data_IF_413805401348
#
_entry.id   IF_413805401348
#
_cell.length_a   1.000
_cell.length_b   1.000
_cell.length_c   1.000
_cell.angle_alpha   90.00
_cell.angle_beta   90.00
_cell.angle_gamma   90.00
#
_symmetry.space_group_name_H-M   'P 1'
#
loop_
_entity.id
_entity.type
_entity.pdbx_description
1 polymer ?
#
# COMPACT_ATOMS: atom_id res chain seq x y z
N UNK A 1 1.60 -24.96 20.48
CA UNK A 1 1.90 -23.95 19.33
C UNK A 1 0.86 -23.12 18.92
N UNK A 2 0.73 -21.77 18.31
CA UNK A 2 -0.07 -21.23 17.84
C UNK A 2 0.00 -21.65 16.05
N UNK A 3 -1.27 -21.79 15.48
CA UNK A 3 -1.71 -22.45 14.57
C UNK A 3 -0.30 -21.65 13.19
N UNK A 4 0.59 -21.96 13.42
CA UNK A 4 1.03 -21.09 12.12
C UNK A 4 0.41 -21.12 10.62
N UNK A 5 -0.65 -21.38 10.31
CA UNK A 5 -1.32 -21.66 9.31
C UNK A 5 -1.93 -20.14 8.76
N UNK A 6 -2.04 -19.12 9.83
CA UNK A 6 -2.91 -17.73 10.49
C UNK A 6 -2.00 -16.44 10.28
N UNK A 7 -0.63 -16.67 10.01
CA UNK A 7 0.12 -15.89 9.81
C UNK A 7 0.03 -15.65 8.44
N UNK A 8 -1.01 -13.67 8.52
CA UNK A 8 -0.60 -12.95 7.74
C UNK A 8 0.74 -11.76 7.30
N UNK A 9 1.06 -11.97 6.73
CA UNK A 9 2.69 -10.66 6.77
C UNK A 9 1.88 -9.57 6.32
N UNK A 10 0.94 -9.45 5.68
CA UNK A 10 0.14 -7.94 5.16
C UNK A 10 -0.60 -7.59 6.60
N UNK A 11 -1.02 -8.39 7.71
CA UNK A 11 -2.08 -7.98 8.44
C UNK A 11 -0.96 -7.00 9.82
N UNK A 12 -0.94 -5.92 10.45
CA UNK A 12 -0.43 -4.65 10.72
C UNK A 12 -1.07 -4.91 11.98
N UNK A 13 -2.58 -5.39 11.90
CA UNK A 13 -3.51 -4.87 13.30
C UNK A 13 -3.29 -5.95 14.40
N UNK A 14 -2.53 -6.62 14.19
CA UNK A 14 -1.95 -8.23 15.46
C UNK A 14 -0.89 -7.28 15.59
N UNK A 15 -0.15 -6.85 15.71
CA UNK A 15 1.42 -5.78 15.50
C UNK A 15 1.35 -5.33 16.83
N UNK A 16 1.69 -6.13 17.86
CA UNK A 16 2.23 -5.93 19.57
C UNK A 16 2.55 -4.07 19.74
N UNK A 17 2.71 -3.71 20.90
CA UNK A 17 2.98 -1.84 21.00
C UNK A 17 4.04 -1.89 20.58
N UNK A 18 5.16 -2.62 20.97
CA UNK A 18 6.62 -3.07 20.73
C UNK A 18 6.96 -3.25 19.35
N UNK A 19 6.22 -3.78 18.26
CA UNK A 19 6.28 -3.74 17.12
C UNK A 19 5.78 -2.89 16.27
N UNK A 20 4.89 -2.30 16.36
CA UNK A 20 4.62 -0.87 16.03
C UNK A 20 6.05 -0.07 16.24
N UNK A 21 6.51 0.23 17.33
CA UNK A 21 7.39 0.89 17.50
C UNK A 21 8.78 0.73 17.22
N UNK A 22 9.07 -0.45 16.27
CA UNK A 22 10.14 -0.94 15.91
C UNK A 22 9.84 -0.45 14.50
N UNK A 23 8.49 -0.80 13.82
CA UNK A 23 8.11 -0.41 12.59
C UNK A 23 8.26 1.25 12.40
N UNK A 24 7.92 2.29 13.19
CA UNK A 24 8.54 3.38 13.54
C UNK A 24 9.94 3.82 13.12
N UNK A 25 10.79 2.75 13.96
CA UNK A 25 12.05 2.87 14.00
C UNK A 25 12.92 2.65 12.60
N UNK A 26 12.07 1.78 12.13
CA UNK A 26 12.91 1.43 11.40
C UNK A 26 12.64 2.74 9.07
N UNK A 27 11.72 3.36 9.55
CA UNK A 27 11.18 4.21 9.40
C UNK A 27 12.35 5.37 8.30
N UNK A 28 12.99 5.92 7.22
CA UNK A 28 13.58 7.02 7.27
C UNK A 28 13.04 7.92 7.62
N UNK A 29 13.85 9.10 7.77
CA UNK A 29 13.81 10.24 8.58
C UNK A 29 13.62 11.18 7.57
N UNK A 30 14.62 11.05 6.29
CA UNK A 30 15.28 12.24 5.63
C UNK A 30 15.64 11.70 4.27
N UNK A 31 14.98 13.04 2.64
CA UNK A 31 15.09 12.12 1.62
C UNK A 31 16.68 11.34 1.83
N UNK A 32 17.44 11.45 1.65
CA UNK A 32 19.13 11.18 2.15
C UNK A 32 18.87 9.69 2.56
N UNK A 33 18.03 9.34 3.42
CA UNK A 33 18.04 7.85 4.13
C UNK A 33 17.17 7.18 3.25
N UNK A 34 15.97 7.82 2.22
CA UNK A 34 15.03 7.15 2.06
C UNK A 34 15.47 6.15 0.54
N UNK A 35 15.18 5.02 0.19
CA UNK A 35 15.82 3.93 -0.92
C UNK A 35 14.92 3.66 -1.58
N UNK A 36 15.05 4.44 -2.73
CA UNK A 36 14.11 3.55 -4.10
C UNK A 36 13.49 5.07 -4.44
N UNK A 37 12.38 4.72 -5.53
CA UNK A 37 11.38 5.69 -6.44
C UNK A 37 12.14 7.50 -6.43
N UNK A 38 13.80 6.83 -7.11
CA UNK A 38 14.93 7.79 -6.82
C UNK A 38 14.25 9.30 -7.91
N UNK A 39 13.33 9.23 -9.18
CA UNK A 39 12.91 10.00 -9.70
C UNK A 39 11.37 10.73 -8.66
N UNK A 40 10.51 10.53 -8.17
CA UNK A 40 9.75 10.77 -7.38
C UNK A 40 10.77 12.02 -6.16
N UNK A 41 11.35 11.08 -5.40
CA UNK A 41 12.50 11.50 -4.54
C UNK A 41 13.19 12.69 -4.91
N UNK A 42 14.05 13.13 -5.95
CA UNK A 42 14.61 13.91 -6.86
C UNK A 42 13.66 15.07 -7.10
N UNK A 43 12.58 14.67 -7.53
CA UNK A 43 11.40 15.71 -7.56
C UNK A 43 10.59 16.92 -6.60
N UNK A 44 10.50 15.58 -5.26
CA UNK A 44 9.80 16.38 -4.16
C UNK A 44 11.02 17.27 -3.38
N UNK A 45 12.66 16.72 -3.52
CA UNK A 45 13.79 17.10 -3.30
C UNK A 45 13.59 18.87 -3.81
N UNK A 46 13.69 19.53 -4.94
CA UNK A 46 13.39 20.11 -5.66
C UNK A 46 11.95 21.22 -5.22
N UNK A 47 11.50 20.38 -4.76
CA UNK A 47 9.37 21.26 -5.13
C UNK A 47 9.76 21.66 -3.28
N UNK A 48 9.84 21.01 -2.35
CA UNK A 48 10.26 21.09 -0.98
C UNK A 48 11.31 22.21 -0.95
N UNK A 49 12.16 22.22 -1.54
CA UNK A 49 13.66 23.37 -1.75
C UNK A 49 12.96 24.95 -1.99
N UNK A 50 12.40 24.40 -3.27
CA UNK A 50 11.37 25.75 -3.94
C UNK A 50 10.35 26.24 -2.72
N UNK A 51 9.48 25.56 -2.15
CA UNK A 51 8.66 26.23 -1.58
C UNK A 51 9.51 26.69 0.02
N UNK A 52 10.62 26.27 0.35
CA UNK A 52 11.22 27.01 1.74
C UNK A 52 12.21 28.01 1.46
N UNK A 53 12.78 27.88 0.07
CA UNK A 53 12.96 29.58 -0.38
C UNK A 53 11.98 30.84 -0.53
N UNK A 54 10.66 30.37 -0.79
CA UNK A 54 9.34 31.05 -0.70
C UNK A 54 8.26 31.81 0.28
N UNK A 55 9.20 30.69 1.22
CA UNK A 55 8.38 30.49 2.67
C UNK A 55 6.78 30.40 2.43
N UNK A 56 6.59 29.45 1.38
CA UNK A 56 5.39 29.18 0.95
C UNK A 56 5.16 28.14 1.38
N UNK A 57 3.54 27.46 1.81
CA UNK A 57 3.36 26.33 1.83
C UNK A 57 3.90 25.37 0.26
N UNK A 58 4.10 23.79 0.43
CA UNK A 58 4.08 23.05 -0.56
C UNK A 58 2.71 23.05 -1.39
N UNK A 59 2.85 23.25 -2.75
CA UNK A 59 1.43 22.27 -3.49
C UNK A 59 1.08 20.85 -3.42
N UNK A 60 -0.22 20.93 -3.52
CA UNK A 60 -1.11 19.72 -3.05
C UNK A 60 -0.18 18.86 -3.67
N UNK A 61 -0.10 17.68 -2.76
CA UNK A 61 0.63 16.73 -3.51
C UNK A 61 0.07 15.12 -3.46
N UNK A 62 -0.44 13.92 -4.45
CA UNK A 62 -0.87 13.43 -4.79
C UNK A 62 -0.03 11.81 -4.82
N UNK A 63 0.20 11.11 -3.45
CA UNK A 63 1.22 9.58 -3.39
C UNK A 63 0.58 8.62 -4.03
N UNK A 64 0.36 8.32 -5.01
CA UNK A 64 -0.24 6.60 -5.23
C UNK A 64 0.65 5.50 -5.63
N UNK A 65 -0.24 4.35 -5.65
CA UNK A 65 0.39 3.04 -5.77
C UNK A 65 0.15 2.17 -4.92
N UNK A 66 0.27 1.07 -4.56
CA UNK A 66 0.08 0.03 -4.24
C UNK A 66 0.35 0.23 -2.53
N UNK A 67 0.03 -0.63 -1.42
CA UNK A 67 0.10 -0.46 -0.16
C UNK A 67 1.64 -0.82 -0.10
N UNK A 68 2.26 -0.46 1.25
CA UNK A 68 3.14 -0.66 1.51
C UNK A 68 4.58 -0.28 0.82
N UNK A 69 4.62 0.66 0.04
CA UNK A 69 5.45 1.75 -0.95
C UNK A 69 6.01 2.64 -0.25
N UNK A 70 5.48 3.28 0.73
CA UNK A 70 6.21 4.30 1.76
C UNK A 70 5.61 5.67 1.53
N UNK A 71 4.10 5.64 0.95
CA UNK A 71 3.52 6.70 1.26
C UNK A 71 3.94 7.76 2.57
N UNK A 72 2.88 6.85 3.55
CA UNK A 72 3.28 7.58 4.65
C UNK A 72 4.77 8.14 5.54
N UNK A 73 5.41 7.24 4.79
CA UNK A 73 6.84 7.66 5.32
C UNK A 73 7.32 8.76 4.25
N UNK A 74 6.79 9.02 3.12
CA UNK A 74 7.67 10.18 2.41
C UNK A 74 6.30 11.42 2.83
N UNK A 75 5.39 11.21 3.36
CA UNK A 75 4.53 12.33 3.87
C UNK A 75 5.19 12.52 5.21
N UNK A 76 5.63 12.30 6.09
CA UNK A 76 6.86 12.66 6.99
C UNK A 76 7.86 12.76 6.78
N UNK A 77 8.60 12.64 5.87
CA UNK A 77 10.24 13.36 4.79
C UNK A 77 9.77 14.59 4.62
N UNK A 78 8.62 14.69 3.98
CA UNK A 78 8.31 16.26 3.48
C UNK A 78 8.12 17.62 4.55
N UNK A 79 7.17 16.96 5.57
CA UNK A 79 6.87 18.17 6.65
C UNK A 79 8.63 18.24 7.89
N UNK A 80 8.97 16.76 7.97
CA UNK A 80 10.23 17.22 8.54
C UNK A 80 11.67 18.03 7.40
N UNK A 81 11.50 17.69 6.29
CA UNK A 81 12.06 18.93 5.45
C UNK A 81 11.78 20.02 5.16
N UNK A 82 10.39 20.08 5.51
CA UNK A 82 9.89 21.52 5.33
C UNK A 82 10.30 22.68 6.88
N UNK A 83 10.46 21.50 8.02
CA UNK A 83 10.58 22.11 9.03
C UNK A 83 9.06 22.33 10.08
N UNK A 84 8.19 21.60 8.95
CA UNK A 84 6.66 22.08 9.75
C UNK A 84 6.00 20.70 10.45
N UNK A 85 5.36 21.01 11.08
CA UNK A 85 4.12 19.86 11.36
C UNK A 85 3.49 18.91 10.75
N UNK A 86 3.12 17.84 10.93
CA UNK A 86 2.78 16.82 10.17
C UNK A 86 1.43 16.30 11.37
N UNK A 87 -0.19 16.26 10.71
CA UNK A 87 -1.04 15.58 11.21
C UNK A 87 -1.71 14.61 10.02
N UNK A 88 -1.85 13.46 10.61
CA UNK A 88 -2.52 12.35 9.83
C UNK A 88 -3.81 11.37 10.21
N UNK A 89 -4.36 11.35 9.50
CA UNK A 89 -5.73 11.11 9.22
C UNK A 89 -5.85 9.87 8.11
N UNK A 90 -6.82 9.51 8.27
CA UNK A 90 -7.57 8.33 6.98
C UNK A 90 -8.97 8.71 6.13
N UNK A 91 -9.41 8.40 5.25
CA UNK A 91 -10.75 8.71 4.82
C UNK A 91 -11.76 7.81 5.19
N UNK A 92 -11.61 6.56 5.57
CA UNK A 92 -12.35 6.59 6.16
C UNK A 92 -12.84 6.87 8.15
N UNK A 93 -11.95 7.96 8.36
CA UNK A 93 -12.07 8.63 10.12
C UNK A 93 -12.97 9.60 9.64
N UNK A 94 -12.71 10.21 8.61
CA UNK A 94 -13.40 11.50 8.14
C UNK A 94 -14.64 11.57 7.56
N UNK A 95 -16.23 11.39 8.60
CA UNK A 95 -16.98 10.83 8.49
C UNK A 95 -18.03 11.98 8.14
N UNK A 96 -17.86 12.93 8.78
CA UNK A 96 -18.75 14.04 8.74
C UNK A 96 -17.57 15.82 8.05
N UNK A 97 -18.47 16.42 8.01
CA UNK A 97 -17.40 17.57 7.49
C UNK A 97 -16.91 18.35 9.43
N UNK A 98 -17.67 18.30 9.85
CA UNK A 98 -17.09 18.74 11.24
C UNK A 98 -15.92 18.18 11.74
N UNK A 99 -15.66 16.92 11.51
CA UNK A 99 -14.26 16.27 11.53
C UNK A 99 -13.52 16.53 10.91
N UNK A 100 -13.42 16.98 9.31
CA UNK A 100 -12.18 17.21 8.45
C UNK A 100 -12.24 18.83 9.05
N UNK A 101 -13.55 19.41 8.94
CA UNK A 101 -13.59 21.30 9.70
C UNK A 101 -12.18 21.46 11.17
N UNK A 102 -12.66 20.78 11.92
CA UNK A 102 -11.99 20.30 13.19
C UNK A 102 -10.06 20.56 12.93
N UNK A 103 -9.96 19.06 12.36
CA UNK A 103 -8.56 19.10 11.95
C UNK A 103 -7.93 20.37 10.73
N UNK A 104 -8.48 21.07 9.94
CA UNK A 104 -7.95 22.00 9.38
C UNK A 104 -7.80 22.99 10.34
N UNK A 105 -8.42 23.50 11.07
CA UNK A 105 -8.57 24.49 12.25
C UNK A 105 -7.77 24.30 12.77
N UNK A 106 -7.17 23.25 13.11
CA UNK A 106 -5.91 22.90 13.95
C UNK A 106 -4.67 22.94 13.53
N UNK A 107 -4.64 23.44 12.18
CA UNK A 107 -3.39 22.87 11.50
C UNK A 107 -2.67 24.83 11.71
N UNK A 108 -1.14 24.91 11.91
CA UNK A 108 -0.53 26.24 11.90
C UNK A 108 -0.14 26.34 10.61
N UNK A 109 0.76 27.48 10.29
CA UNK A 109 0.98 27.89 9.12
C UNK A 109 2.17 26.87 8.33
N UNK A 110 1.15 26.31 7.02
CA UNK A 110 2.31 25.62 6.09
C UNK A 110 2.34 24.62 6.61
N UNK A 111 2.04 23.76 8.08
CA UNK A 111 2.02 22.43 8.32
C UNK A 111 1.28 21.63 6.99
N UNK A 112 1.59 20.34 7.15
CA UNK A 112 1.80 18.99 6.40
C UNK A 112 0.03 17.89 6.72
N UNK A 113 -1.21 18.12 6.03
CA UNK A 113 -1.87 17.22 6.74
C UNK A 113 -2.16 15.75 5.28
N UNK A 114 -1.70 14.69 6.24
CA UNK A 114 -1.47 13.48 5.14
C UNK A 114 -3.16 12.53 5.60
N UNK A 115 -3.59 12.38 4.16
CA UNK A 115 -5.04 11.61 4.19
C UNK A 115 -4.59 10.30 3.52
N UNK A 116 -4.58 9.34 4.36
CA UNK A 116 -4.18 7.74 4.07
C UNK A 116 -5.81 7.55 3.30
N UNK A 117 -5.78 6.74 2.35
CA UNK A 117 -7.44 5.84 1.63
C UNK A 117 -7.58 7.57 1.25
N UNK A 118 -7.91 8.52 0.83
CA UNK A 118 -8.56 9.70 0.67
C UNK A 118 -9.80 9.35 -0.18
N UNK A 119 -9.34 8.42 -1.03
CA UNK A 119 -10.29 7.83 -2.27
C UNK A 119 -11.80 7.16 -1.51
N UNK A 120 -11.54 7.14 -0.02
CA UNK A 120 -12.54 6.48 0.47
C UNK A 120 -13.50 7.71 1.70
N UNK A 121 -13.13 9.28 1.04
CA UNK A 121 -13.41 10.50 1.53
C UNK A 121 -14.94 10.09 0.78
N UNK A 122 -15.89 10.43 2.27
CA UNK A 122 -17.60 10.33 1.54
C UNK A 122 -17.61 11.97 0.92
N UNK A 123 -18.44 11.72 -0.24
CA UNK A 123 -18.77 13.42 -1.35
C UNK A 123 -18.68 14.58 -0.66
N UNK A 124 -19.90 14.25 0.27
CA UNK A 124 -19.57 15.80 1.31
C UNK A 124 -18.53 15.69 1.74
N UNK A 125 -18.02 15.28 2.29
CA UNK A 125 -16.53 15.89 3.17
C UNK A 125 -15.12 16.42 2.16
N UNK A 126 -15.40 15.41 0.44
CA UNK A 126 -14.79 15.94 -0.27
C UNK A 126 -14.81 16.93 -0.81
N UNK A 127 -16.60 17.46 -1.03
CA UNK A 127 -16.89 18.89 -1.31
C UNK A 127 -15.99 19.85 -0.63
N UNK A 128 -15.98 19.77 1.09
CA UNK A 128 -15.48 20.73 1.79
C UNK A 128 -13.89 20.90 1.33
N UNK A 129 -13.33 19.79 1.18
CA UNK A 129 -12.10 19.46 0.89
C UNK A 129 -11.77 20.42 -0.15
N UNK A 130 -12.54 20.85 -1.36
CA UNK A 130 -11.99 21.82 -2.23
C UNK A 130 -11.80 22.87 -2.16
N UNK A 131 -13.16 24.10 -1.32
CA UNK A 131 -12.78 25.06 -0.96
C UNK A 131 -11.54 24.99 0.15
N UNK A 132 -10.92 24.20 1.15
CA UNK A 132 -10.18 24.29 1.49
C UNK A 132 -8.82 24.12 1.11
N UNK A 133 -8.71 23.95 -0.38
CA UNK A 133 -7.67 23.43 -0.87
C UNK A 133 -7.14 24.54 -1.96
N UNK A 134 -8.33 25.37 -2.68
CA UNK A 134 -8.09 26.40 -3.48
C UNK A 134 -8.29 27.61 -2.74
N UNK A 135 -8.68 27.52 -1.88
CA UNK A 135 -9.11 29.29 -1.58
C UNK A 135 -8.36 29.03 0.30
N UNK A 136 -7.98 28.24 1.15
CA UNK A 136 -7.54 28.17 2.37
C UNK A 136 -8.84 28.59 3.16
N UNK A 137 -10.01 27.85 2.73
CA UNK A 137 -11.25 28.31 3.11
C UNK A 137 -12.25 27.41 3.44
N UNK A 138 -13.50 27.25 4.86
CA UNK A 138 -14.25 26.31 4.51
C UNK A 138 -15.55 26.79 5.82
N UNK A 139 -16.63 26.66 4.65
CA UNK A 139 -17.69 27.25 4.50
C UNK A 139 -18.40 26.06 5.35
N UNK A 140 -18.98 26.19 6.82
CA UNK A 140 -19.73 25.54 7.79
C UNK A 140 -21.05 25.80 7.86
N UNK A 141 -22.18 24.85 7.22
CA UNK A 141 -23.70 25.13 7.92
C UNK A 141 -24.01 24.64 9.32
N UNK A 142 -24.94 25.31 9.16
CA UNK A 142 -25.01 25.81 11.16
C UNK A 142 -26.01 24.86 11.19
N UNK A 143 -27.45 25.24 9.97
CA UNK A 143 -28.68 24.68 9.96
C UNK A 143 -29.38 23.76 9.06
N UNK A 144 -30.87 22.94 9.06
CA UNK A 144 -30.94 22.75 7.65
C UNK A 144 -32.05 23.31 7.41
N UNK A 145 -32.04 23.71 5.97
CA UNK A 145 -33.23 24.44 5.54
C UNK A 145 -33.33 25.56 4.38
N UNK A 146 -34.48 26.16 4.34
CA UNK A 146 -34.40 27.05 4.03
C UNK A 146 -33.92 28.66 4.33
N UNK A 147 -33.68 28.85 5.41
CA UNK A 147 -33.06 29.43 5.98
C UNK A 147 -31.50 28.92 7.24
N UNK A 148 -31.50 28.10 6.04
CA UNK A 148 -30.27 28.03 6.59
C UNK A 148 -28.71 29.07 6.70
N UNK A 149 -27.72 28.77 7.85
CA UNK A 149 -26.84 29.85 8.16
C UNK A 149 -25.03 29.26 7.69
N UNK A 150 -24.34 29.55 6.98
CA UNK A 150 -23.56 29.27 6.94
C UNK A 150 -22.20 30.27 7.85
N UNK A 151 -21.28 29.92 8.07
CA UNK A 151 -19.89 30.32 8.69
C UNK A 151 -18.85 29.98 7.88
N UNK A 152 -18.33 31.31 7.46
CA UNK A 152 -17.09 30.83 6.71
C UNK A 152 -16.08 30.76 7.80
N UNK A 153 -15.22 30.29 7.50
CA UNK A 153 -13.54 29.75 8.81
C UNK A 153 -12.63 29.96 7.45
N UNK A 154 -11.56 30.86 8.13
CA UNK A 154 -10.50 31.37 7.13
C UNK A 154 -9.30 30.00 7.79
N UNK A 155 -8.63 29.08 6.69
CA UNK A 155 -7.42 27.99 6.95
C UNK A 155 -6.34 28.72 7.40
N UNK A 156 -5.24 28.68 8.04
CA UNK A 156 -3.78 28.84 7.71
C UNK A 156 -3.17 27.85 6.24
N UNK A 157 -2.51 28.39 5.60
CA UNK A 157 -2.43 27.80 4.15
C UNK A 157 -1.44 26.20 5.12
N UNK A 158 -1.82 25.35 3.89
CA UNK A 158 -1.38 23.71 4.29
C UNK A 158 -1.15 23.09 3.04
N UNK A 159 -0.16 21.88 3.11
CA UNK A 159 0.28 21.28 2.33
C UNK A 159 -0.82 19.85 2.45
N UNK A 160 -1.69 19.84 1.46
CA UNK A 160 -2.36 18.47 1.72
C UNK A 160 -1.11 17.37 1.08
N UNK A 161 -1.62 16.02 1.77
CA UNK A 161 -1.04 15.23 1.19
C UNK A 161 -1.40 13.86 1.15
N UNK A 162 -2.61 13.60 0.09
CA UNK A 162 -3.44 12.81 -0.40
C UNK A 162 -2.47 11.17 -0.80
N UNK A 163 -3.15 9.80 -0.52
CA UNK A 163 -2.45 8.70 -0.79
C UNK A 163 -3.91 7.85 -0.82
N UNK A 164 -4.05 8.01 -2.30
CA UNK A 164 -4.67 6.63 -2.50
C UNK A 164 -3.91 5.51 -2.90
N UNK A 165 -4.56 4.24 -3.07
CA UNK A 165 -4.30 2.82 -3.65
C UNK A 165 -4.19 3.10 -5.57
N UNK A 166 -4.86 3.75 -5.70
CA UNK A 166 -4.52 3.93 -7.53
C UNK A 166 -5.54 5.16 -7.49
N UNK A 167 -4.75 6.54 -8.70
CA UNK A 167 -5.22 7.54 -8.76
C UNK A 167 -6.55 7.44 -9.91
N UNK A 168 -6.65 6.39 -10.02
CA UNK A 168 -8.53 6.59 -10.58
C UNK A 168 -9.34 6.20 -9.73
N UNK A 169 -9.36 5.79 -8.59
CA UNK A 169 -10.27 6.05 -7.33
C UNK A 169 -10.61 7.30 -6.54
N UNK A 170 -9.68 8.30 -7.17
CA UNK A 170 -10.42 9.76 -7.16
C UNK A 170 -11.47 10.00 -8.20
N UNK A 171 -12.24 11.03 -7.45
CA UNK A 171 -13.16 12.11 -8.68
C UNK A 171 -12.28 12.53 -9.26
N UNK A 172 -12.47 13.41 -10.52
CA UNK A 172 -12.12 14.18 -11.59
C UNK A 172 -11.29 15.27 -10.65
N UNK A 173 -12.75 15.90 -9.89
CA UNK A 173 -12.32 17.54 -9.29
C UNK A 173 -11.15 17.57 -7.97
N UNK A 174 -10.96 16.58 -7.24
CA UNK A 174 -10.64 16.55 -6.25
C UNK A 174 -8.93 16.36 -6.81
N UNK A 175 -8.19 15.65 -7.63
CA UNK A 175 -7.48 14.85 -8.76
C UNK A 175 -6.74 16.34 -9.16
N UNK A 176 -7.90 16.37 -9.78
CA UNK A 176 -7.02 18.61 -10.71
C UNK A 176 -6.61 19.39 -9.92
N UNK A 177 -6.38 19.24 -8.23
CA UNK A 177 -6.16 19.81 -7.32
C UNK A 177 -5.07 19.69 -6.84
N UNK A 178 -4.26 18.89 -6.94
CA UNK A 178 -3.34 18.33 -6.73
C UNK A 178 -2.07 18.90 -7.80
N UNK A 179 -1.20 19.18 -7.13
CA UNK A 179 -0.23 20.09 -8.23
C UNK A 179 0.68 19.08 -8.42
N UNK A 180 1.43 18.70 -7.53
CA UNK A 180 2.05 17.35 -7.71
C UNK A 180 1.07 15.94 -7.60
N UNK A 181 1.66 15.36 -8.57
CA UNK A 181 1.10 14.03 -8.77
C UNK A 181 2.61 12.73 -8.84
N UNK A 182 3.04 11.93 -7.86
CA UNK A 182 3.75 11.22 -7.95
C UNK A 182 3.17 9.74 -7.54
N UNK A 183 3.63 9.04 -8.76
CA UNK A 183 3.39 7.21 -8.83
C UNK A 183 4.10 6.35 -7.63
N UNK A 184 4.03 6.01 -7.18
CA UNK A 184 5.16 4.88 -6.74
C UNK A 184 4.76 3.86 -7.11
N UNK A 185 6.05 3.19 -7.61
CA UNK A 185 6.29 1.94 -7.56
C UNK A 185 6.75 0.75 -7.40
N UNK A 186 7.05 -0.66 -7.50
CA UNK A 186 7.30 -1.88 -6.60
C UNK A 186 8.85 -1.48 -6.92
N UNK A 187 9.52 -1.79 -5.62
CA UNK A 187 10.86 -1.66 -5.38
C UNK A 187 11.49 -2.80 -6.20
N UNK A 188 12.65 -2.80 -7.20
CA UNK A 188 13.32 -3.96 -7.31
C UNK A 188 14.19 -4.94 -6.05
N UNK A 189 14.18 -5.87 -6.34
CA UNK A 189 15.47 -6.69 -5.14
C UNK A 189 16.92 -6.27 -4.79
N UNK A 190 17.44 -5.18 -5.21
CA UNK A 190 18.57 -4.50 -4.80
C UNK A 190 18.45 -4.15 -3.98
N UNK A 191 16.97 -2.82 -4.08
CA UNK A 191 16.78 -1.76 -3.48
C UNK A 191 16.50 -2.24 -2.31
N UNK A 192 15.41 -3.20 -2.31
CA UNK A 192 14.94 -4.14 -1.03
C UNK A 192 15.91 -4.85 -0.08
N UNK A 193 17.31 -5.38 -0.83
CA UNK A 193 17.94 -5.91 0.11
C UNK A 193 19.07 -4.57 0.68
N UNK A 194 19.03 -3.88 0.14
CA UNK A 194 19.95 -2.34 0.32
C UNK A 194 18.52 -1.67 2.07
N UNK A 195 17.72 -1.54 1.51
CA UNK A 195 16.58 -1.53 2.95
C UNK A 195 16.46 -3.06 4.16
N UNK A 196 16.89 -4.07 3.74
CA UNK A 196 16.66 -5.33 4.63
C UNK A 196 17.89 -4.89 5.32
N UNK A 197 19.13 -4.51 4.71
CA UNK A 197 20.94 -4.53 5.59
C UNK A 197 20.70 -3.21 6.37
N UNK A 198 20.10 -2.00 5.89
CA UNK A 198 20.05 -1.13 6.73
C UNK A 198 18.86 -1.45 8.34
N UNK A 199 17.39 -2.16 7.92
CA UNK A 199 16.81 -2.38 9.07
C UNK A 199 17.52 -3.20 9.76
N UNK A 200 17.89 -4.05 9.48
CA UNK A 200 18.99 -5.19 10.53
C UNK A 200 19.91 -4.83 10.80
N UNK A 201 20.56 -3.13 10.34
CA UNK A 201 21.74 -2.87 11.69
C UNK A 201 21.41 -1.82 12.70
N UNK A 202 19.80 -0.90 11.82
CA UNK A 202 19.16 -0.63 13.64
C UNK A 202 18.64 -1.55 14.38
N UNK A 203 18.13 -2.89 13.82
CA UNK A 203 17.90 -3.46 14.76
C UNK A 203 18.81 -4.32 15.47
N UNK A 204 19.91 -4.01 15.15
CA UNK A 204 20.97 -4.89 15.69
C UNK A 204 21.41 -5.98 15.34
N UNK A 205 21.19 -6.75 14.05
CA UNK A 205 21.30 -8.34 13.68
C UNK A 205 22.17 -8.64 12.95
N UNK A 206 23.00 -8.94 12.83
CA UNK A 206 23.87 -9.55 11.39
C UNK A 206 23.31 -10.12 10.40
N UNK A 207 23.14 -9.29 9.24
CA UNK A 207 22.78 -9.84 8.52
C UNK A 207 23.45 -10.09 7.39
N UNK A 208 23.69 -11.32 6.72
CA UNK A 208 24.81 -11.42 5.64
C UNK A 208 23.70 -11.03 4.06
N UNK A 209 24.85 -10.94 3.01
CA UNK A 209 24.18 -9.77 1.90
C UNK A 209 23.11 -11.03 1.33
N UNK A 210 23.54 -12.54 1.14
CA UNK A 210 22.67 -13.32 0.56
C UNK A 210 21.68 -13.74 1.41
N UNK A 211 21.14 -13.37 2.35
CA UNK A 211 19.94 -13.72 3.06
C UNK A 211 19.22 -12.35 2.99
N UNK A 212 19.80 -11.27 2.98
CA UNK A 212 19.16 -9.59 2.80
C UNK A 212 18.36 -10.19 0.93
N UNK A 213 19.02 -10.66 -0.07
CA UNK A 213 18.54 -10.39 -0.96
C UNK A 213 17.74 -11.96 -0.85
N UNK A 214 17.54 -12.58 -0.41
CA UNK A 214 16.81 -13.91 -0.31
C UNK A 214 15.68 -13.18 0.21
N UNK A 215 15.95 -12.77 1.08
CA UNK A 215 14.13 -12.06 2.06
C UNK A 215 13.67 -11.09 1.22
N UNK A 216 14.60 -9.86 0.60
CA UNK A 216 14.11 -9.02 -0.83
C UNK A 216 13.19 -9.82 -1.82
N UNK A 217 13.70 -11.09 -2.64
CA UNK A 217 13.18 -11.64 -3.38
C UNK A 217 11.65 -12.18 -3.02
N UNK A 218 11.64 -12.43 -1.88
CA UNK A 218 10.11 -12.83 -0.87
C UNK A 218 9.28 -12.14 -1.07
N UNK A 219 9.72 -10.48 -0.89
CA UNK A 219 8.98 -9.44 -0.01
C UNK A 219 8.30 -8.63 -1.07
N UNK A 220 7.66 -9.23 -2.33
CA UNK A 220 7.03 -8.54 -3.48
C UNK A 220 6.52 -7.03 -3.65
N UNK A 221 7.62 -6.81 -3.60
CA UNK A 221 8.51 -5.53 -4.34
C UNK A 221 7.95 -4.41 -3.17
N UNK A 222 7.57 -4.29 -1.96
CA UNK A 222 7.55 -4.01 -0.78
C UNK A 222 8.37 -3.90 0.24
N UNK A 223 8.54 -2.30 0.63
CA UNK A 223 9.60 -2.19 1.86
C UNK A 223 8.97 -2.82 2.96
N UNK A 224 7.40 -2.68 3.62
CA UNK A 224 6.95 -2.97 4.14
C UNK A 224 6.61 -4.49 4.89
N UNK A 225 6.90 -5.24 3.85
CA UNK A 225 6.89 -7.04 3.91
C UNK A 225 8.27 -7.12 4.05
N UNK A 226 8.70 -6.43 3.35
CA UNK A 226 10.74 -6.72 3.10
C UNK A 226 10.81 -6.68 5.12
N UNK A 227 10.40 -5.57 5.62
CA UNK A 227 10.50 -5.43 6.96
C UNK A 227 10.03 -6.48 8.02
N UNK A 228 8.64 -6.90 7.58
CA UNK A 228 8.37 -7.74 8.40
C UNK A 228 8.45 -9.27 8.09
N UNK A 229 9.03 -9.60 6.98
CA UNK A 229 9.99 -11.20 6.80
C UNK A 229 11.15 -10.62 7.52
N UNK A 230 11.56 -9.39 7.71
CA UNK A 230 12.98 -9.54 8.78
C UNK A 230 12.76 -9.41 9.17
N UNK A 231 11.73 -9.16 10.53
CA UNK A 231 11.55 -9.29 11.95
C UNK A 231 11.33 -10.89 12.47
N UNK A 232 10.56 -11.42 11.18
CA UNK A 232 10.01 -12.86 11.50
C UNK A 232 11.77 -13.84 11.17
N UNK A 233 12.41 -13.45 10.11
CA UNK A 233 13.97 -14.15 10.00
C UNK A 233 14.50 -13.98 11.32
N UNK A 234 14.80 -12.58 12.16
CA UNK A 234 15.41 -12.34 12.97
C UNK A 234 15.06 -13.39 13.97
N UNK A 235 13.94 -13.70 14.33
CA UNK A 235 13.47 -14.40 15.51
C UNK A 235 13.80 -15.91 15.15
N UNK A 236 13.88 -16.22 14.40
CA UNK A 236 14.46 -17.51 13.52
C UNK A 236 15.96 -17.85 13.73
N UNK A 237 16.39 -17.18 13.46
CA UNK A 237 17.69 -16.76 14.00
C UNK A 237 18.35 -16.99 15.77
N UNK A 238 17.69 -16.13 16.24
CA UNK A 238 17.86 -16.20 17.32
C UNK A 238 17.66 -17.50 17.88
N UNK A 239 16.72 -17.99 17.73
CA UNK A 239 16.05 -19.24 18.57
C UNK A 239 16.96 -20.40 18.46
N UNK A 240 17.02 -20.69 16.35
CA UNK A 240 17.83 -21.82 15.80
C UNK A 240 18.98 -21.52 15.02
N UNK A 241 19.32 -20.32 15.33
CA UNK A 241 21.12 -19.94 15.28
C UNK A 241 22.06 -19.50 16.48
N UNK A 242 22.89 -18.74 16.17
CA UNK A 242 23.26 -17.53 16.99
C UNK A 242 23.32 -16.08 16.73
N UNK A 243 21.68 -16.28 16.56
CA UNK A 243 21.50 -14.65 16.15
C UNK A 243 21.97 -13.93 14.55
N UNK A 244 22.68 -14.59 14.28
CA UNK A 244 22.91 -14.33 12.82
C UNK A 244 22.13 -14.67 11.56
N UNK A 245 21.56 -13.46 10.77
CA UNK A 245 20.74 -14.25 9.71
C UNK A 245 21.92 -14.14 8.79
N UNK A 246 21.81 -15.39 8.22
CA UNK A 246 22.33 -16.91 7.18
C UNK A 246 21.36 -16.70 6.33
N UNK A 247 21.84 -16.96 5.24
CA UNK A 247 21.13 -17.52 3.72
C UNK A 247 19.91 -18.72 4.46
N UNK A 248 20.54 -19.67 4.92
CA UNK A 248 20.45 -20.77 5.36
C UNK A 248 19.19 -20.81 6.59
N UNK A 249 19.37 -20.09 7.70
CA UNK A 249 18.12 -19.41 8.61
C UNK A 249 16.90 -18.62 7.24
N UNK A 250 17.63 -17.68 7.02
CA UNK A 250 16.23 -17.25 5.75
C UNK A 250 15.41 -17.88 5.42
N UNK A 251 16.38 -18.73 4.40
CA UNK A 251 15.15 -19.96 3.48
C UNK A 251 14.48 -20.99 4.36
N UNK A 252 15.25 -21.29 5.54
CA UNK A 252 14.10 -22.20 6.91
C UNK A 252 13.31 -21.12 6.92
N UNK A 253 13.24 -20.30 7.81
CA UNK A 253 12.51 -19.36 8.66
C UNK A 253 11.35 -18.81 7.18
N UNK A 254 11.52 -18.50 5.83
CA UNK A 254 10.48 -18.43 5.26
C UNK A 254 9.70 -19.39 4.63
N UNK A 255 10.53 -20.52 4.78
CA UNK A 255 9.50 -21.98 4.29
C UNK A 255 8.51 -22.25 5.67
N UNK A 256 9.31 -21.73 6.97
CA UNK A 256 8.41 -22.26 8.01
C UNK A 256 7.24 -21.39 7.69
N UNK A 257 7.36 -20.28 7.17
CA UNK A 257 6.30 -19.05 7.33
C UNK A 257 5.40 -19.36 5.76
N UNK A 258 5.35 -20.47 5.75
CA UNK A 258 4.63 -20.96 4.09
C UNK A 258 4.97 -19.75 3.06
N UNK A 259 6.05 -18.94 2.93
CA UNK A 259 6.30 -18.48 1.68
C UNK A 259 7.04 -18.37 0.87
N UNK A 260 6.92 -18.97 -0.17
CA UNK A 260 7.23 -19.75 -1.40
C UNK A 260 8.10 -18.56 -1.74
N UNK A 261 8.87 -19.19 -3.00
CA UNK A 261 10.12 -18.51 -3.65
C UNK A 261 9.36 -17.61 -4.94
N UNK A 262 7.94 -16.99 -4.58
CA UNK A 262 7.65 -15.95 -5.50
C UNK A 262 7.05 -15.20 -4.61
N UNK A 263 7.11 -15.33 -3.04
CA UNK A 263 6.58 -14.48 -1.98
C UNK A 263 4.95 -14.95 -1.71
N UNK A 264 4.96 -15.87 -2.37
CA UNK A 264 3.29 -16.17 -2.15
C UNK A 264 3.20 -17.21 -0.32
N UNK A 265 2.26 -16.35 0.03
CA UNK A 265 1.88 -17.34 1.34
C UNK A 265 0.56 -17.90 0.83
N UNK A 266 -0.11 -18.65 2.24
CA UNK A 266 -1.10 -19.37 2.07
C UNK A 266 -2.32 -19.30 1.25
N UNK A 267 -2.28 -17.69 1.94
CA UNK A 267 -4.05 -17.17 1.24
C UNK A 267 -4.12 -17.11 -0.67
N UNK A 268 -2.59 -16.54 -0.80
CA UNK A 268 -2.20 -16.60 -2.09
C UNK A 268 -2.73 -18.19 -3.17
N UNK A 269 -1.72 -18.69 -2.34
CA UNK A 269 -2.01 -20.61 -2.46
C UNK A 269 -3.37 -20.96 -3.04
N UNK A 270 -4.07 -20.43 -1.71
CA UNK A 270 -5.26 -20.97 -1.85
C UNK A 270 -6.06 -20.69 -2.42
N UNK A 271 -6.08 -19.21 -3.09
CA UNK A 271 -7.05 -18.59 -3.71
C UNK A 271 -6.69 -18.92 -5.25
N UNK A 272 -5.50 -19.17 -5.63
CA UNK A 272 -5.14 -19.70 -7.06
C UNK A 272 -5.58 -21.27 -6.71
N UNK A 273 -5.52 -21.73 -5.70
CA UNK A 273 -6.17 -23.44 -6.05
C UNK A 273 -7.74 -23.11 -6.34
N UNK A 274 -8.19 -22.00 -5.52
CA UNK A 274 -9.93 -21.98 -5.71
C UNK A 274 -10.38 -21.50 -6.99
N UNK A 275 -9.48 -20.68 -7.85
CA UNK A 275 -9.47 -20.46 -9.36
C UNK A 275 -9.55 -22.10 -10.06
N UNK A 276 -8.45 -22.74 -9.79
CA UNK A 276 -7.97 -23.88 -10.45
C UNK A 276 -8.63 -24.65 -10.38
N UNK A 277 -8.96 -25.64 -9.50
CA UNK A 277 -9.53 -27.01 -8.75
C UNK A 277 -10.97 -26.59 -8.58
N UNK A 278 -11.72 -25.31 -7.74
CA UNK A 278 -12.78 -25.25 -7.87
C UNK A 278 -13.68 -24.70 -9.29
N UNK A 279 -13.13 -24.11 -10.19
CA UNK A 279 -13.83 -23.02 -11.11
C UNK A 279 -13.03 -22.81 -12.44
N UNK A 280 -12.00 -24.56 -12.39
CA UNK A 280 -11.76 -25.03 -13.75
C UNK A 280 -10.88 -23.58 -14.30
N UNK A 281 -9.93 -22.90 -13.63
CA UNK A 281 -9.55 -21.74 -13.92
C UNK A 281 -10.12 -20.60 -14.70
N UNK A 282 -11.11 -20.88 -13.96
CA UNK A 282 -11.91 -19.30 -14.20
C UNK A 282 -12.46 -19.25 -15.63
N UNK A 283 -13.05 -18.08 -16.27
CA UNK A 283 -13.55 -16.77 -15.04
C UNK A 283 -14.24 -16.91 -14.32
N UNK A 284 -13.83 -16.65 -13.00
CA UNK A 284 -14.56 -16.48 -11.58
C UNK A 284 -14.73 -15.56 -10.93
N UNK A 285 -16.13 -14.82 -11.05
CA UNK A 285 -16.30 -13.16 -10.14
C UNK A 285 -15.57 -13.30 -8.92
N UNK A 286 -15.20 -11.82 -8.40
CA UNK A 286 -14.55 -11.76 -7.07
C UNK A 286 -15.31 -12.10 -6.09
N UNK A 287 -16.81 -11.73 -5.82
CA UNK A 287 -17.49 -12.40 -4.80
C UNK A 287 -17.42 -14.04 -4.67
N UNK A 288 -17.33 -14.32 -5.70
CA UNK A 288 -17.66 -16.09 -5.82
C UNK A 288 -16.34 -16.50 -4.92
N UNK A 289 -14.89 -15.92 -5.38
CA UNK A 289 -13.87 -15.99 -4.42
C UNK A 289 -13.66 -15.64 -3.65
N UNK A 290 -14.14 -14.77 -3.53
CA UNK A 290 -14.31 -14.20 -1.36
C UNK A 290 -14.86 -14.99 -1.12
N UNK A 291 -15.89 -15.07 -1.00
CA UNK A 291 -16.98 -16.32 -0.43
C UNK A 291 -16.28 -17.78 -0.46
N UNK A 292 -15.41 -18.11 -1.08
CA UNK A 292 -14.86 -19.57 -1.25
C UNK A 292 -13.73 -19.32 -0.57
N UNK A 293 -13.27 -18.25 -0.31
CA UNK A 293 -11.61 -18.30 0.69
C UNK A 293 -12.17 -18.24 2.04
N UNK A 294 -13.50 -17.38 2.46
CA UNK A 294 -14.09 -16.72 3.53
C UNK A 294 -12.97 -15.58 3.92
N UNK A 295 -13.28 -14.68 2.42
CA UNK A 295 -12.75 -13.12 3.02
C UNK A 295 -13.70 -12.11 2.33
N UNK A 296 -13.50 -10.98 2.59
CA UNK A 296 -14.24 -9.83 2.03
C UNK A 296 -13.74 -9.77 0.67
N UNK A 297 -14.40 -9.27 -0.37
CA UNK A 297 -14.43 -8.77 -1.56
C UNK A 297 -13.45 -7.83 -1.68
N UNK A 298 -13.57 -7.05 -1.09
CA UNK A 298 -12.69 -5.66 -1.50
C UNK A 298 -11.25 -5.98 -0.54
N UNK A 299 -10.73 -7.08 0.37
CA UNK A 299 -9.80 -7.22 0.90
C UNK A 299 -9.32 -8.38 -0.26
N UNK A 300 -9.62 -9.12 -0.85
CA UNK A 300 -9.33 -9.70 -2.33
C UNK A 300 -8.74 -8.66 -3.00
N UNK A 301 -9.69 -7.89 -3.90
CA UNK A 301 -9.31 -7.08 -4.70
C UNK A 301 -7.79 -5.79 -4.32
N UNK A 302 -8.11 -5.74 -3.60
CA UNK A 302 -6.93 -4.87 -2.83
C UNK A 302 -5.55 -5.32 -2.28
N UNK A 303 -5.68 -6.28 -1.61
CA UNK A 303 -4.22 -7.22 -1.14
C UNK A 303 -3.86 -8.07 -1.57
N UNK A 304 -4.53 -8.92 -2.16
CA UNK A 304 -4.31 -10.32 -2.86
C UNK A 304 -4.26 -10.16 -4.31
N UNK A 305 -5.25 -9.81 -4.97
CA UNK A 305 -5.81 -10.04 -6.70
C UNK A 305 -3.76 -8.71 -7.14
N UNK A 306 -3.36 -7.63 -6.60
CA UNK A 306 -2.86 -6.84 -7.23
C UNK A 306 -1.55 -6.96 -7.57
N UNK A 307 -1.09 -8.24 -6.54
CA UNK A 307 0.12 -9.16 -6.78
C UNK A 307 -0.10 -9.77 -7.74
N UNK A 308 -0.56 -10.89 -7.67
CA UNK A 308 -0.89 -11.73 -8.28
C UNK A 308 -1.13 -11.52 -9.96
N UNK A 309 -2.02 -10.33 -10.13
CA UNK A 309 -1.78 -10.16 -11.51
C UNK A 309 -0.30 -9.45 -12.36
N UNK A 310 0.46 -8.39 -10.97
CA UNK A 310 1.87 -8.10 -11.73
C UNK A 310 2.69 -9.32 -11.83
N UNK A 311 2.56 -10.49 -11.18
CA UNK A 311 3.70 -11.72 -10.96
C UNK A 311 2.73 -12.25 -12.79
N UNK A 312 1.66 -12.18 -13.24
CA UNK A 312 1.17 -13.24 -13.89
C UNK A 312 0.62 -14.13 -13.80
N UNK A 313 0.05 -14.29 -12.59
CA UNK A 313 -0.55 -15.75 -11.83
C UNK A 313 -2.01 -16.12 -12.72
N UNK A 314 -2.57 -14.84 -12.13
CA UNK A 314 -4.17 -14.30 -12.51
C UNK A 314 -4.04 -13.19 -13.82
N UNK A 315 -4.91 -12.97 -14.36
CA UNK A 315 -5.94 -12.53 -15.06
C UNK A 315 -6.50 -11.83 -15.04
N UNK A 316 -7.40 -10.67 -15.14
CA UNK A 316 -8.52 -9.77 -14.78
C UNK A 316 -9.04 -9.60 -16.40
N UNK A 317 -10.54 -10.39 -16.33
CA UNK A 317 -11.48 -10.41 -17.53
C UNK A 317 -12.65 -9.73 -17.51
N UNK A 318 -13.66 -9.57 -18.37
CA UNK A 318 -14.78 -8.68 -18.17
C UNK A 318 -15.83 -9.72 -17.61
N UNK A 319 -15.62 -11.01 -17.77
CA UNK A 319 -16.33 -12.08 -16.91
C UNK A 319 -15.83 -12.75 -15.54
N UNK A 320 -14.25 -12.05 -15.40
CA UNK A 320 -13.78 -12.35 -13.97
C UNK A 320 -12.14 -12.72 -13.95
N UNK A 321 -12.36 -13.53 -12.87
CA UNK A 321 -10.77 -13.71 -12.64
C UNK A 321 -10.11 -15.09 -13.78
N UNK A 322 -9.52 -15.17 -14.30
CA UNK A 322 -8.53 -16.39 -14.89
C UNK A 322 -7.17 -16.44 -14.05
N UNK A 323 -6.92 -17.96 -13.93
CA UNK A 323 -5.80 -18.65 -13.97
C UNK A 323 -4.99 -18.28 -15.07
N UNK A 324 -3.55 -18.36 -14.89
CA UNK A 324 -2.77 -18.72 -16.05
C UNK A 324 -1.81 -19.74 -16.01
N UNK A 325 -1.20 -19.80 -17.44
CA UNK A 325 -0.53 -21.10 -17.07
C UNK A 325 0.51 -21.23 -16.04
N UNK A 326 1.18 -19.74 -15.59
CA UNK A 326 2.45 -19.88 -14.42
C UNK A 326 1.14 -20.01 -13.45
N UNK A 327 -0.06 -19.70 -12.95
CA UNK A 327 -1.18 -20.75 -12.10
C UNK A 327 -0.61 -22.26 -11.61
N UNK A 328 -1.05 -22.50 -13.08
CA UNK A 328 -1.75 -24.05 -12.70
C UNK A 328 0.37 -24.93 -12.95
N UNK A 329 0.91 -24.30 -13.14
CA UNK A 329 2.61 -24.66 -13.42
C UNK A 329 2.97 -24.50 -11.57
N UNK A 330 2.98 -23.48 -11.25
CA UNK A 330 3.35 -23.24 -9.83
C UNK A 330 2.51 -23.88 -8.47
N UNK A 331 0.96 -24.50 -9.21
CA UNK A 331 0.31 -25.73 -7.64
C UNK A 331 0.29 -27.13 -8.54
N UNK A 332 1.48 -27.02 -9.90
CA UNK A 332 1.66 -28.77 -10.46
C UNK A 332 0.62 -28.91 -10.95
N UNK A 333 -0.80 -28.34 -11.21
CA UNK A 333 -1.32 -28.72 -11.80
C UNK A 333 -1.55 -28.52 -13.94
N UNK A 334 -2.11 -29.19 -14.20
CA UNK A 334 -2.25 -29.17 -15.50
C UNK A 334 -3.26 -28.60 -16.11
N UNK A 335 -2.75 -27.59 -17.24
CA UNK A 335 -3.98 -26.60 -18.11
C UNK A 335 -4.98 -27.76 -18.62
N UNK A 336 -6.53 -27.44 -18.42
CA UNK A 336 -7.26 -27.51 -18.79
C UNK A 336 -7.02 -27.04 -20.56
N UNK A 337 -6.87 -28.33 -21.33
CA UNK A 337 -6.82 -27.96 -22.92
C UNK A 337 -8.45 -26.98 -23.36
N UNK A 338 -8.96 -26.20 -23.07
CA UNK A 338 -9.55 -25.85 -23.89
C UNK A 338 -10.09 -26.13 -25.39
N UNK A 339 -10.61 -26.91 -25.33
CA UNK A 339 -11.09 -27.32 -26.77
C UNK A 339 -11.49 -25.56 -27.36
N UNK A 340 -10.77 -25.70 -28.62
CA UNK A 340 -11.46 -24.74 -29.38
C UNK A 340 -12.97 -24.90 -29.91
N UNK A 341 -13.50 -24.31 -29.16
CA UNK A 341 -15.32 -25.26 -29.85
C UNK A 341 -15.07 -24.72 -31.42
N UNK A 342 -15.47 -25.80 -32.25
CA UNK A 342 -15.21 -25.80 -33.80
C UNK A 342 -16.56 -24.61 -33.97
N UNK A 343 -16.18 -23.49 -34.43
CA UNK A 343 -17.18 -22.40 -34.59
C UNK A 343 -17.52 -23.18 -36.57
N UNK A 344 -17.69 -24.16 -36.90
CA UNK A 344 -17.99 -24.64 -38.16
C UNK A 344 -18.19 -25.79 -37.76
N UNK A 345 -19.71 -26.18 -38.14
CA UNK A 345 -20.39 -27.18 -38.69
C UNK A 345 -22.02 -26.80 -38.05
N UNK A 346 -22.82 -26.44 -39.18
CA UNK A 346 -24.12 -26.50 -39.37
C UNK A 346 -24.64 -25.45 -40.87
N UNK A 347 -23.73 -25.87 -41.88
CA UNK A 347 -24.58 -25.68 -42.78
C UNK A 347 -24.95 -27.07 -43.82
N UNK A 348 -25.75 -27.52 -43.36
CA UNK A 348 -26.69 -28.49 -44.10
C UNK A 348 -27.82 -28.65 -43.46
N UNK A 349 -29.20 -27.94 -43.88
CA UNK A 349 -30.51 -28.01 -44.78
C UNK A 349 -31.28 -27.51 -44.68
#
# INVERSE_FOLDING_TARGET
MPDLDSFDIRDQSTLSTEEQDIDRALRPLSFDTFRGQDKAVENLKIFVQAAKMRSDALDHVLLYGPPGLGKTTLSHIIAAELGVGIKITSGPVLDKPGDLAGLLTSLEPNDVLFIDEIHRLSPIVEEYLYSAMEDYRIDIMLDKGPSARSIQIDLNPFTLVGAPTRSGLLTAPLRARFGINLHLEYYDIETLADIIHRSADILQTPCVPSAAVEVASRSRGTPRIANALLRRVRDFAQVKGDGRITKEIACYALEALNIDRYGLDYIDNKLLGVIIDKFAGGPVGLTTIATALGEDPGTVEEVYEPYLIKEGFIKRTPRGREATDLAYSHLGRKPRIRQAGSFFDDDNY
#
